data_IF_939647926673
#
_entry.id   IF_939647926673
#
_cell.length_a   1.000
_cell.length_b   1.000
_cell.length_c   1.000
_cell.angle_alpha   90.00
_cell.angle_beta   90.00
_cell.angle_gamma   90.00
#
_symmetry.space_group_name_H-M   'P 1'
#
loop_
_entity.id
_entity.type
_entity.pdbx_description
1 polymer ?
#
# COMPACT_ATOMS: atom_id res chain seq x y z
N UNK A 1 7.76 11.67 13.97
CA UNK A 1 6.40 10.96 13.68
C UNK A 1 6.76 11.21 12.05
N UNK A 2 6.42 10.13 11.56
CA UNK A 2 6.31 9.68 9.60
C UNK A 2 5.45 11.06 9.30
N UNK A 3 5.75 11.81 8.72
CA UNK A 3 4.57 12.97 7.69
C UNK A 3 3.83 11.37 6.70
N UNK A 4 1.90 12.27 7.17
CA UNK A 4 1.29 11.39 6.30
C UNK A 4 1.52 11.32 4.81
N UNK A 5 2.13 12.03 4.50
CA UNK A 5 2.49 12.26 2.50
C UNK A 5 3.45 10.89 2.84
N UNK A 6 4.56 11.27 3.25
CA UNK A 6 5.65 10.15 3.37
C UNK A 6 4.90 8.68 3.51
N UNK A 7 3.74 8.11 4.39
CA UNK A 7 3.18 7.17 4.60
C UNK A 7 2.20 6.99 3.64
N UNK A 8 1.66 7.62 2.54
CA UNK A 8 1.12 7.68 1.68
C UNK A 8 1.91 7.27 0.11
N UNK A 9 3.00 7.93 0.39
CA UNK A 9 4.21 7.50 -0.63
C UNK A 9 4.86 6.03 -0.43
N UNK A 10 5.16 5.52 0.48
CA UNK A 10 5.46 4.41 1.31
C UNK A 10 4.74 3.46 0.59
N UNK A 11 3.18 3.50 1.08
CA UNK A 11 2.05 2.82 0.58
C UNK A 11 2.06 2.25 -0.97
N UNK A 12 2.18 3.49 -1.69
CA UNK A 12 1.86 3.76 -3.02
C UNK A 12 3.23 2.76 -3.84
N UNK A 13 4.38 3.09 -3.16
CA UNK A 13 5.22 2.46 -3.52
C UNK A 13 5.27 0.75 -3.37
N UNK A 14 5.17 0.50 -2.33
CA UNK A 14 5.54 -0.72 -2.10
C UNK A 14 4.11 -2.15 -3.17
N UNK A 15 2.79 -1.00 -3.09
CA UNK A 15 1.63 -1.45 -3.52
C UNK A 15 1.87 -1.90 -4.72
N UNK A 16 2.92 -0.41 -5.50
CA UNK A 16 3.22 -0.33 -7.08
C UNK A 16 4.09 -1.58 -7.61
N UNK A 17 5.22 -1.94 -6.75
CA UNK A 17 6.28 -3.42 -6.71
C UNK A 17 5.09 -4.69 -6.92
N UNK A 18 4.06 -4.33 -5.74
CA UNK A 18 4.20 -6.19 -5.08
C UNK A 18 2.60 -6.39 -6.48
N UNK A 19 1.81 -5.24 -7.30
CA UNK A 19 0.63 -5.52 -7.86
C UNK A 19 1.55 -5.17 -9.15
N UNK A 20 2.22 -4.57 -9.44
CA UNK A 20 2.76 -4.52 -11.32
C UNK A 20 1.99 -3.06 -11.70
N UNK A 21 1.19 -2.37 -11.17
CA UNK A 21 0.37 -1.64 -11.51
C UNK A 21 -0.21 -0.52 -11.40
N UNK A 22 0.92 0.72 -11.67
CA UNK A 22 0.54 1.77 -10.63
C UNK A 22 -0.82 2.34 -10.57
N UNK A 23 -1.90 1.88 -11.58
CA UNK A 23 -2.94 2.63 -11.30
C UNK A 23 -3.91 1.90 -10.63
N UNK A 24 -3.68 0.38 -10.20
CA UNK A 24 -4.27 -0.83 -9.23
C UNK A 24 -3.52 -0.46 -7.99
N UNK A 25 -2.18 -0.08 -7.94
CA UNK A 25 -1.76 0.72 -6.80
C UNK A 25 -2.36 1.84 -6.08
N UNK A 26 -2.71 2.95 -6.85
CA UNK A 26 -3.77 3.39 -6.78
C UNK A 26 -5.40 3.26 -5.70
N UNK A 27 -5.92 1.87 -5.96
CA UNK A 27 -6.74 1.57 -5.41
C UNK A 27 -6.15 0.38 -4.02
N UNK A 28 -5.00 0.43 -3.48
CA UNK A 28 -4.58 -0.26 -2.49
C UNK A 28 -4.45 0.86 -1.79
N UNK A 29 -3.63 2.35 -2.26
CA UNK A 29 -3.62 3.45 -0.93
C UNK A 29 -5.13 3.78 -0.53
N UNK A 30 -6.02 3.73 -1.83
CA UNK A 30 -7.18 4.60 -0.98
C UNK A 30 -7.74 3.68 -0.26
N UNK A 31 -7.41 2.01 -0.01
CA UNK A 31 -8.50 1.26 0.89
C UNK A 31 -7.47 1.33 2.10
N UNK A 32 -6.13 1.32 2.14
CA UNK A 32 -5.21 1.47 3.41
C UNK A 32 -5.48 2.77 4.09
N UNK A 33 -4.75 3.87 3.48
CA UNK A 33 -5.35 5.58 3.98
C UNK A 33 -6.77 5.45 4.59
N UNK A 34 -7.63 5.39 3.83
CA UNK A 34 -8.73 5.71 3.84
C UNK A 34 -9.60 5.17 5.23
N UNK A 35 -9.02 3.60 5.48
CA UNK A 35 -9.05 2.86 6.88
C UNK A 35 -8.96 3.57 7.98
N UNK A 36 -7.66 4.34 7.54
CA UNK A 36 -7.07 4.75 9.28
C UNK A 36 -7.02 6.54 8.93
N UNK A 37 -7.54 7.00 9.86
CA UNK A 37 -7.64 8.24 9.91
C UNK A 37 -6.27 9.05 10.70
N UNK A 38 -5.66 7.97 11.48
CA UNK A 38 -4.29 8.20 12.37
C UNK A 38 -2.91 7.47 11.66
N UNK A 39 -3.04 7.51 10.23
CA UNK A 39 -1.91 6.45 9.58
C UNK A 39 -0.47 7.11 10.02
N UNK A 40 -0.45 8.34 10.57
CA UNK A 40 1.15 8.74 11.45
C UNK A 40 1.02 8.35 12.77
N UNK A 41 0.08 7.72 13.24
CA UNK A 41 0.33 6.58 14.64
C UNK A 41 0.81 5.58 13.96
N UNK A 42 0.60 5.08 13.25
CA UNK A 42 1.00 3.20 12.89
C UNK A 42 2.21 3.47 12.96
N UNK A 43 2.28 2.01 13.40
CA UNK A 43 3.95 1.52 13.06
C UNK A 43 4.30 1.16 11.41
N UNK A 44 5.24 0.77 11.09
CA UNK A 44 5.75 0.61 9.28
C UNK A 44 5.05 -0.44 9.04
N UNK A 45 5.84 -1.74 10.43
CA UNK A 45 5.26 -3.31 9.89
C UNK A 45 3.64 -3.32 10.09
N UNK A 46 2.80 -2.35 10.75
CA UNK A 46 1.40 -2.59 10.25
C UNK A 46 1.35 -2.01 9.20
N UNK A 47 1.72 -0.76 8.55
CA UNK A 47 1.09 -0.37 7.47
C UNK A 47 1.35 -0.74 6.15
N UNK A 48 3.04 -1.98 6.63
CA UNK A 48 3.14 -2.72 5.14
C UNK A 48 2.70 -3.77 5.24
N UNK A 49 1.64 -4.38 6.98
CA UNK A 49 0.71 -5.15 6.39
C UNK A 49 -0.35 -5.39 5.84
N UNK A 50 -1.08 -4.07 6.19
CA UNK A 50 -2.31 -3.96 5.39
C UNK A 50 -2.03 -3.49 3.87
N UNK A 51 -0.61 -3.18 3.69
CA UNK A 51 -0.31 -3.30 1.89
C UNK A 51 -0.35 -4.03 1.45
N UNK A 52 0.50 -5.27 2.03
CA UNK A 52 0.34 -6.80 1.73
C UNK A 52 -0.62 -7.38 1.15
N UNK A 53 -1.63 -7.69 2.58
CA UNK A 53 -3.21 -8.06 2.47
C UNK A 53 -3.71 -7.16 1.11
N UNK A 54 -3.49 -6.40 1.37
CA UNK A 54 -4.34 -5.79 -0.02
C UNK A 54 -3.75 -5.94 -1.43
N UNK A 55 -3.10 -5.82 -1.39
CA UNK A 55 -2.07 -5.85 -2.84
C UNK A 55 -2.47 -7.63 -3.34
N UNK A 56 -2.56 -8.64 -2.30
CA UNK A 56 -2.93 -10.19 -2.18
C UNK A 56 -4.05 -10.63 -3.43
N UNK A 57 -5.27 -9.48 -2.86
CA UNK A 57 -6.03 -9.30 -3.83
C UNK A 57 -6.09 -8.85 -5.15
N UNK A 58 -5.40 -8.23 -5.81
CA UNK A 58 -4.67 -7.95 -7.00
C UNK A 58 -3.95 -9.11 -8.11
N UNK A 59 -4.32 -9.66 -9.02
CA UNK A 59 -3.93 -10.34 -9.77
C UNK A 59 -2.58 -9.62 -10.50
N UNK A 60 -1.61 -9.87 -10.02
CA UNK A 60 -0.26 -8.97 -10.39
C UNK A 60 0.37 -8.72 -11.85
N UNK A 61 0.45 -7.47 -12.62
CA UNK A 61 0.80 -7.20 -13.59
C UNK A 61 2.16 -7.28 -13.99
N UNK A 62 2.98 -7.12 -14.75
CA UNK A 62 4.15 -6.43 -15.61
C UNK A 62 4.49 -5.14 -15.25
N UNK A 63 5.68 -4.61 -14.71
CA UNK A 63 5.57 -3.67 -14.26
C UNK A 63 6.42 -2.84 -15.99
N UNK A 64 5.75 -1.47 -15.89
CA UNK A 64 6.21 -1.02 -17.48
C UNK A 64 7.07 0.43 -17.08
N UNK A 65 7.99 0.27 -17.54
CA UNK A 65 9.24 1.23 -16.74
C UNK A 65 10.34 1.22 -17.85
N UNK A 66 10.65 2.12 -19.09
CA UNK A 66 12.13 1.91 -19.64
C UNK A 66 13.18 1.95 -19.19
N UNK A 67 13.50 1.81 -17.45
CA UNK A 67 14.90 2.01 -16.88
C UNK A 67 14.52 0.72 -16.69
N UNK A 68 13.60 -0.45 -16.06
CA UNK A 68 13.43 -1.88 -15.90
C UNK A 68 13.49 -2.62 -16.96
N UNK A 69 14.76 -3.55 -16.91
CA UNK A 69 14.44 -4.60 -17.96
C UNK A 69 13.65 -5.75 -17.96
N UNK A 70 12.57 -5.62 -19.15
CA UNK A 70 11.84 -6.75 -19.50
C UNK A 70 11.68 -7.64 -18.67
N UNK A 71 12.67 -8.32 -18.65
CA UNK A 71 12.75 -9.66 -17.92
C UNK A 71 12.65 -9.48 -16.25
N UNK A 72 13.12 -8.52 -16.03
CA UNK A 72 12.80 -8.36 -14.15
C UNK A 72 11.57 -8.40 -14.05
N UNK A 73 10.87 -7.31 -14.79
CA UNK A 73 9.41 -7.19 -14.45
C UNK A 73 8.82 -7.90 -14.79
N UNK A 74 8.58 -9.16 -15.44
CA UNK A 74 8.14 -10.57 -15.79
C UNK A 74 8.55 -11.39 -15.17
N UNK A 75 9.54 -11.55 -14.87
CA UNK A 75 10.46 -12.68 -13.57
C UNK A 75 9.50 -12.02 -12.26
N UNK A 76 9.42 -10.96 -11.46
CA UNK A 76 8.94 -10.16 -10.63
C UNK A 76 7.13 -10.39 -10.54
N UNK A 77 6.89 -10.34 -11.47
CA UNK A 77 4.96 -10.37 -12.03
C UNK A 77 4.82 -12.03 -12.01
N UNK A 78 5.78 -12.86 -12.45
CA UNK A 78 5.36 -14.23 -12.22
C UNK A 78 5.71 -14.95 -11.08
N UNK A 79 6.46 -14.81 -10.00
CA UNK A 79 6.45 -14.76 -8.73
C UNK A 79 5.09 -14.69 -7.95
N UNK A 80 5.27 -16.19 -7.00
CA UNK A 80 4.14 -16.45 -6.10
C UNK A 80 3.75 -15.02 -5.40
N UNK A 81 2.59 -14.28 -4.58
CA UNK A 81 2.74 -13.59 -4.04
C UNK A 81 3.62 -13.12 -2.85
N UNK A 82 3.17 -14.43 -2.05
CA UNK A 82 4.45 -14.50 -0.59
C UNK A 82 5.88 -14.34 -1.14
N UNK A 83 6.41 -15.15 -2.58
CA UNK A 83 7.63 -14.87 -2.72
C UNK A 83 8.43 -13.73 -3.37
N UNK A 84 7.58 -12.64 -3.69
CA UNK A 84 7.67 -11.53 -4.41
C UNK A 84 7.81 -10.66 -3.54
N UNK A 85 6.55 -10.56 -2.27
CA UNK A 85 6.18 -9.71 -0.93
C UNK A 85 7.53 -10.14 -0.41
N UNK A 86 8.40 -11.24 -0.10
CA UNK A 86 9.73 -11.44 0.69
C UNK A 86 10.62 -10.80 -0.37
N UNK A 87 10.54 -11.16 -1.33
CA UNK A 87 12.00 -10.38 -2.40
C UNK A 87 11.95 -8.69 -2.29
N UNK A 88 10.81 -8.12 -2.49
CA UNK A 88 10.64 -6.80 -2.73
C UNK A 88 10.93 -6.01 -1.32
N UNK A 89 10.54 -7.02 0.08
CA UNK A 89 10.95 -6.26 1.24
C UNK A 89 12.28 -6.47 1.43
N UNK A 90 12.81 -7.53 1.71
CA UNK A 90 14.19 -8.09 1.44
C UNK A 90 15.34 -7.64 0.70
N UNK A 91 15.19 -8.01 -0.65
CA UNK A 91 16.09 -7.44 -1.66
C UNK A 91 15.74 -6.41 -2.20
N UNK A 92 14.79 -5.25 -1.94
CA UNK A 92 14.73 -4.00 -3.06
C UNK A 92 14.57 -2.93 -1.88
N UNK A 93 13.81 -3.13 -0.71
CA UNK A 93 14.09 -2.09 0.35
C UNK A 93 15.36 -2.58 1.75
N UNK A 94 15.55 -3.77 1.42
CA UNK A 94 16.70 -4.08 2.65
C UNK A 94 16.17 -4.05 3.65
N UNK A 95 15.04 -4.82 4.03
CA UNK A 95 14.09 -4.80 5.71
C UNK A 95 14.98 -6.31 6.03
N UNK A 96 15.05 -5.99 7.80
CA UNK A 96 15.54 -7.47 8.50
C UNK A 96 14.39 -8.03 7.75
N UNK A 97 14.99 -9.43 8.43
CA UNK A 97 13.97 -10.51 8.37
C UNK A 97 12.39 -10.92 9.58
N UNK A 98 12.73 -10.67 10.62
CA UNK A 98 11.91 -9.78 11.57
C UNK A 98 10.74 -9.07 11.32
N UNK A 99 10.62 -7.78 10.85
CA UNK A 99 10.14 -7.41 9.83
C UNK A 99 9.37 -7.55 9.40
N UNK A 100 10.05 -8.47 8.14
CA UNK A 100 9.45 -8.91 6.94
C UNK A 100 8.54 -10.24 7.42
N UNK A 101 8.83 -10.68 8.55
CA UNK A 101 7.73 -11.55 9.15
C UNK A 101 6.83 -11.30 9.80
N UNK A 102 6.39 -9.60 10.73
CA UNK A 102 5.31 -8.70 10.81
C UNK A 102 4.40 -8.68 9.89
N UNK A 103 5.23 -8.01 8.83
CA UNK A 103 4.85 -7.35 7.80
C UNK A 103 3.46 -8.58 6.57
N UNK A 104 4.46 -9.97 6.69
CA UNK A 104 3.69 -10.56 5.59
C UNK A 104 3.25 -11.87 6.81
N UNK A 105 2.51 -11.49 7.97
CA UNK A 105 2.04 -11.72 8.86
C UNK A 105 2.67 -13.83 8.53
N UNK A 106 3.68 -13.95 8.75
CA UNK A 106 4.20 -15.41 8.97
C UNK A 106 5.73 -15.62 9.88
N UNK A 107 5.70 -16.95 10.19
CA UNK A 107 7.30 -17.20 10.48
C UNK A 107 8.59 -16.76 10.12
N UNK A 108 9.35 -16.98 10.51
CA UNK A 108 10.85 -16.56 10.13
C UNK A 108 11.30 -17.03 8.94
N UNK A 109 10.94 -18.70 9.39
CA UNK A 109 11.38 -20.12 8.85
C UNK A 109 10.28 -20.01 7.49
N UNK A 110 9.30 -19.58 7.06
CA UNK A 110 8.54 -19.39 5.93
C UNK A 110 9.13 -18.27 4.87
N UNK A 111 9.61 -16.63 5.59
CA UNK A 111 9.83 -16.25 4.29
C UNK A 111 11.31 -16.33 4.22
N UNK A 112 12.86 -17.16 5.29
CA UNK A 112 13.42 -17.68 4.42
C UNK A 112 13.70 -18.62 3.24
N UNK A 113 12.32 -19.44 3.12
CA UNK A 113 11.96 -20.77 2.11
C UNK A 113 11.37 -19.59 1.28
N UNK A 114 10.55 -18.40 1.48
CA UNK A 114 9.60 -17.92 0.13
C UNK A 114 10.75 -17.15 -0.52
N UNK A 115 12.00 -16.27 0.57
CA UNK A 115 13.43 -15.55 -0.20
C UNK A 115 14.41 -16.47 -1.12
N UNK A 116 14.60 -17.51 -0.49
CA UNK A 116 14.84 -18.60 -1.22
C UNK A 116 14.35 -18.71 -2.43
N UNK A 117 13.38 -19.37 -2.41
CA UNK A 117 12.84 -19.55 -3.93
C UNK A 117 12.88 -18.36 -5.26
N UNK A 118 12.52 -17.19 -4.36
CA UNK A 118 12.34 -15.68 -5.12
C UNK A 118 14.03 -15.66 -5.90
N UNK A 119 14.94 -15.51 -4.75
CA UNK A 119 16.30 -15.47 -5.12
C UNK A 119 16.68 -16.25 -6.55
N UNK A 120 16.10 -17.53 -6.39
CA UNK A 120 16.63 -18.39 -7.27
C UNK A 120 15.80 -18.13 -8.72
N UNK A 121 15.15 -18.01 -8.69
CA UNK A 121 13.78 -17.04 -9.57
C UNK A 121 15.00 -16.04 -10.60
N UNK A 122 15.19 -15.25 -9.42
CA UNK A 122 15.62 -13.58 -10.17
C UNK A 122 17.30 -14.01 -10.55
N UNK A 123 17.80 -15.22 -10.03
CA UNK A 123 19.30 -15.51 -10.00
C UNK A 123 19.20 -16.30 -11.64
N UNK A 124 18.32 -16.52 -12.22
CA UNK A 124 18.26 -17.11 -13.60
C UNK A 124 17.64 -16.37 -14.52
N UNK A 125 17.54 -15.10 -13.88
CA UNK A 125 17.90 -13.82 -15.16
C UNK A 125 19.37 -14.14 -15.91
N UNK A 126 19.21 -13.76 -17.71
CA UNK A 126 20.69 -14.40 -18.05
C UNK A 126 21.20 -12.51 -18.17
N UNK A 127 20.07 -11.24 -18.41
CA UNK A 127 20.32 -10.05 -18.59
C UNK A 127 21.37 -9.20 -17.59
N UNK A 128 21.02 -9.52 -16.40
CA UNK A 128 21.36 -9.14 -15.20
C UNK A 128 21.31 -9.81 -13.60
N UNK A 129 21.97 -9.23 -12.72
CA UNK A 129 21.99 -9.68 -11.81
C UNK A 129 20.97 -9.62 -10.71
N UNK A 130 20.84 -10.13 -9.40
CA UNK A 130 19.23 -10.33 -8.75
C UNK A 130 19.85 -8.74 -7.96
N UNK A 131 21.20 -8.75 -7.61
CA UNK A 131 20.89 -7.47 -7.32
C UNK A 131 21.23 -6.31 -7.60
N UNK A 132 21.36 -6.23 -8.96
CA UNK A 132 21.11 -4.79 -9.79
C UNK A 132 19.83 -4.76 -9.97
N UNK A 133 19.21 -6.03 -10.29
CA UNK A 133 17.29 -5.85 -10.62
C UNK A 133 17.16 -5.21 -9.47
N UNK A 134 16.90 -5.51 -8.16
CA UNK A 134 16.58 -5.05 -6.61
C UNK A 134 17.27 -3.42 -6.79
N UNK A 135 18.39 -2.53 -6.89
CA UNK A 135 18.69 -1.32 -7.31
C UNK A 135 18.06 -0.64 -8.12
N UNK A 136 17.72 -1.50 -9.50
CA UNK A 136 17.01 -0.54 -10.55
C UNK A 136 15.41 -0.19 -10.08
N UNK A 137 14.70 -1.51 -9.50
CA UNK A 137 13.55 -1.75 -9.19
C UNK A 137 13.48 -0.56 -7.63
N UNK A 138 14.45 -0.79 -6.53
CA UNK A 138 14.59 0.22 -5.62
C UNK A 138 14.22 1.98 -6.51
N UNK A 139 15.13 2.06 -7.38
CA UNK A 139 15.54 3.20 -7.73
C UNK A 139 14.05 3.57 -9.08
N UNK A 140 13.28 3.00 -9.79
CA UNK A 140 12.43 3.15 -10.18
C UNK A 140 10.83 3.67 -9.15
N UNK A 141 11.10 2.43 -8.04
CA UNK A 141 10.15 2.78 -7.06
C UNK A 141 10.20 4.60 -6.31
N UNK A 142 11.56 4.74 -5.76
CA UNK A 142 11.91 6.29 -5.38
C UNK A 142 11.20 7.45 -6.35
N UNK A 143 11.29 6.81 -7.69
CA UNK A 143 10.82 7.88 -8.67
C UNK A 143 8.91 8.09 -8.56
N UNK A 144 8.75 6.90 -7.88
CA UNK A 144 6.88 7.21 -7.99
C UNK A 144 6.41 8.05 -6.75
N UNK A 145 5.59 9.01 -7.49
CA UNK A 145 4.74 9.38 -6.39
C UNK A 145 3.50 9.69 -6.82
N UNK A 146 2.72 9.51 -5.29
CA UNK A 146 1.11 9.22 -5.06
C UNK A 146 0.45 10.04 -6.45
N UNK A 147 -0.52 9.63 -7.13
CA UNK A 147 -1.24 10.08 -8.59
C UNK A 147 -1.79 11.86 -7.75
N UNK A 148 -1.94 12.84 -8.97
CA UNK A 148 -2.55 13.71 -8.68
C UNK A 148 -4.25 13.48 -8.64
N UNK A 149 -4.92 12.30 -9.40
CA UNK A 149 -5.83 11.70 -9.21
C UNK A 149 -6.11 11.23 -7.72
N UNK A 150 -5.83 10.88 -6.83
CA UNK A 150 -5.82 10.23 -5.39
C UNK A 150 -6.23 11.22 -4.68
N UNK A 151 -5.10 12.41 -4.87
CA UNK A 151 -5.25 13.78 -3.79
C UNK A 151 -6.63 14.25 -4.27
N UNK A 152 -7.10 14.72 -5.52
CA UNK A 152 -8.04 15.07 -5.72
C UNK A 152 -9.19 14.37 -4.98
N UNK A 153 -9.22 13.26 -5.40
CA UNK A 153 -10.42 12.17 -5.01
C UNK A 153 -10.62 12.24 -2.93
N UNK A 154 -9.15 12.11 -2.77
CA UNK A 154 -9.08 11.93 -1.08
C UNK A 154 -9.70 13.10 -0.57
N UNK A 155 -9.26 14.83 -1.18
CA UNK A 155 -10.11 15.93 -1.02
C UNK A 155 -11.50 16.34 -0.66
N UNK A 156 -11.74 15.75 -2.17
CA UNK A 156 -14.02 15.53 -2.56
C UNK A 156 -14.01 14.56 -1.19
N UNK A 157 -14.20 13.62 -0.93
CA UNK A 157 -14.31 12.63 0.35
C UNK A 157 -14.23 13.30 1.64
N UNK A 158 -13.10 14.23 1.49
CA UNK A 158 -13.15 14.80 3.06
C UNK A 158 -14.36 15.91 2.83
N UNK A 159 -14.81 16.57 1.88
CA UNK A 159 -15.41 17.49 1.71
C UNK A 159 -16.62 16.93 2.03
N UNK A 160 -17.22 15.78 1.29
CA UNK A 160 -18.49 15.25 1.59
C UNK A 160 -18.70 14.34 2.74
N UNK A 161 -17.44 13.91 3.44
CA UNK A 161 -17.51 13.75 5.21
C UNK A 161 -18.26 15.02 5.55
N UNK A 162 -17.22 16.31 5.82
CA UNK A 162 -17.55 17.12 6.20
C UNK A 162 -19.11 17.06 5.96
N UNK A 163 -19.68 17.72 5.11
CA UNK A 163 -21.22 18.03 4.80
C UNK A 163 -22.41 17.07 5.40
N UNK A 164 -21.62 15.89 5.18
CA UNK A 164 -22.62 14.77 6.06
C UNK A 164 -22.89 14.74 7.17
N UNK A 165 -21.28 14.98 7.86
CA UNK A 165 -21.53 15.38 9.57
C UNK A 165 -22.45 16.42 9.96
N UNK A 166 -22.20 17.33 8.94
CA UNK A 166 -22.94 18.52 9.17
C UNK A 166 -23.96 18.60 9.31
N UNK A 167 -24.41 17.91 8.82
CA UNK A 167 -25.96 17.77 7.93
C UNK A 167 -26.65 17.03 8.94
N UNK A 168 -26.09 16.16 9.46
CA UNK A 168 -26.29 15.13 10.62
C UNK A 168 -26.44 15.56 11.94
N UNK A 169 -25.51 16.31 12.09
CA UNK A 169 -25.32 17.29 13.25
C UNK A 169 -26.97 18.39 13.05
N UNK A 170 -27.09 19.26 11.96
CA UNK A 170 -28.13 19.52 12.06
C UNK A 170 -29.35 19.34 12.80
N UNK A 171 -29.64 18.34 11.54
CA UNK A 171 -30.71 17.18 11.88
C UNK A 171 -31.11 17.03 13.36
N UNK A 172 -29.99 16.13 14.09
CA UNK A 172 -29.55 16.08 15.08
C UNK A 172 -30.11 17.05 16.42
N UNK A 173 -29.59 18.37 16.15
CA UNK A 173 -30.40 19.65 16.88
C UNK A 173 -31.64 19.47 16.63
N UNK A 174 -32.23 19.78 15.13
CA UNK A 174 -33.17 20.23 14.84
C UNK A 174 -34.15 19.38 15.75
N UNK A 175 -34.20 17.97 15.60
CA UNK A 175 -35.17 16.63 16.81
C UNK A 175 -35.10 17.05 18.08
N UNK A 176 -33.92 17.17 18.66
CA UNK A 176 -33.86 17.60 19.93
C UNK A 176 -34.76 19.19 20.56
N UNK A 177 -34.76 20.15 19.46
CA UNK A 177 -35.69 21.26 19.76
C UNK A 177 -37.43 20.70 19.55
N UNK A 178 -37.58 19.76 18.74
CA UNK A 178 -38.99 19.68 18.57
C UNK A 178 -39.22 18.66 19.73
N UNK A 179 -38.45 17.84 20.02
CA UNK A 179 -39.32 17.01 21.29
C UNK A 179 -38.86 17.66 22.77
N UNK A 180 -37.88 19.19 22.65
CA UNK A 180 -38.21 19.46 23.79
C UNK A 180 -39.33 20.55 23.66
N UNK A 181 -39.48 21.38 22.47
CA UNK A 181 -41.14 22.22 22.26
C UNK A 181 -42.24 21.01 22.46
N UNK A 182 -42.47 19.76 22.29
CA UNK A 182 -43.54 18.95 22.50
C UNK A 182 -43.67 18.43 23.81
N UNK A 183 -42.40 18.52 25.06
CA UNK A 183 -42.55 18.16 26.69
C UNK A 183 -43.23 19.34 27.46
N UNK A 184 -42.86 20.84 26.19
CA UNK A 184 -43.17 21.90 27.06
C UNK A 184 -44.86 22.16 26.99
N UNK A 185 -45.29 21.95 25.98
CA UNK A 185 -46.75 22.16 25.45
C UNK A 185 -47.82 21.47 26.64
N UNK A 186 -48.57 21.94 27.28
CA UNK A 186 -49.41 21.71 28.39
C UNK A 186 -50.32 21.37 27.93
#
# INVERSE_FOLDING_TARGET
MADRQACERRVYRLATLLTGNPRLAAGVITVVVDARPDLDRLDSAHLDRLTVLRSREIRPGRLVDPALPDEVAETLASLPPQQREAWVFARVYGMPLREIARAMDCSLKAIERHLDQADRAMEALKSISAEEAAKRLLAFSMRLDVPAFYRIQQRRRRIVRQLLAGLVLTLGIALIIVVWRAMTTP
#
